data_IF_243312037115
#
_entry.id   IF_243312037115
#
_cell.length_a   1.000
_cell.length_b   1.000
_cell.length_c   1.000
_cell.angle_alpha   90.00
_cell.angle_beta   90.00
_cell.angle_gamma   90.00
#
_symmetry.space_group_name_H-M   'P 1'
#
loop_
_entity.id
_entity.type
_entity.pdbx_description
1 polymer ?
#
# COMPACT_ATOMS: atom_id res chain seq x y z
N UNK A 1 44.16 21.90 -41.57
CA UNK A 1 45.07 21.46 -39.84
C UNK A 1 43.92 20.60 -39.66
N UNK A 2 43.85 19.36 -39.72
CA UNK A 2 44.79 18.30 -39.81
C UNK A 2 45.34 17.99 -38.60
N UNK A 3 45.14 17.29 -37.66
CA UNK A 3 45.46 15.74 -37.55
C UNK A 3 46.53 16.15 -35.81
N UNK A 4 46.52 15.25 -34.92
CA UNK A 4 47.30 15.67 -33.57
C UNK A 4 45.89 15.99 -32.81
N UNK A 5 45.97 14.91 -32.07
CA UNK A 5 46.67 13.26 -31.43
C UNK A 5 45.58 12.39 -31.07
N UNK A 6 45.63 11.24 -31.75
CA UNK A 6 45.25 9.82 -31.77
C UNK A 6 46.61 9.58 -30.66
N UNK A 7 46.76 9.53 -29.69
CA UNK A 7 47.84 8.42 -28.42
C UNK A 7 47.90 8.64 -27.32
N UNK A 8 46.96 7.63 -26.90
CA UNK A 8 46.83 7.18 -25.18
C UNK A 8 46.11 5.76 -25.39
N UNK A 9 46.64 5.07 -26.57
CA UNK A 9 46.21 3.47 -26.30
C UNK A 9 46.71 3.00 -25.11
N UNK A 10 45.87 2.27 -24.67
CA UNK A 10 46.40 1.06 -23.64
C UNK A 10 46.41 1.17 -22.22
N UNK A 11 44.92 0.98 -21.64
CA UNK A 11 44.99 0.73 -20.34
C UNK A 11 44.19 -0.57 -20.42
N UNK A 12 44.57 -1.53 -20.91
CA UNK A 12 43.82 -3.07 -20.79
C UNK A 12 43.33 -3.10 -19.40
N UNK A 13 42.39 -2.66 -18.58
CA UNK A 13 42.20 -3.51 -17.43
C UNK A 13 41.27 -4.55 -17.83
N UNK A 14 41.76 -5.87 -17.61
CA UNK A 14 41.05 -7.18 -17.41
C UNK A 14 40.32 -6.79 -15.91
N UNK A 15 38.89 -6.37 -15.81
CA UNK A 15 38.41 -6.22 -14.43
C UNK A 15 37.70 -7.56 -15.16
N UNK A 16 37.54 -8.56 -14.18
CA UNK A 16 36.66 -10.16 -14.17
C UNK A 16 35.20 -9.25 -13.48
N UNK A 17 34.54 -9.36 -14.10
CA UNK A 17 33.32 -9.40 -14.12
C UNK A 17 32.79 -10.50 -13.24
N UNK A 18 32.73 -10.19 -11.69
CA UNK A 18 32.19 -11.22 -10.88
C UNK A 18 30.74 -10.90 -10.83
N UNK A 19 30.21 -11.84 -11.35
CA UNK A 19 28.58 -12.12 -11.39
C UNK A 19 28.27 -12.23 -9.85
N UNK A 20 28.32 -11.17 -8.86
CA UNK A 20 27.37 -11.16 -8.04
C UNK A 20 25.90 -11.30 -8.14
N UNK A 21 25.54 -12.75 -7.86
CA UNK A 21 24.40 -12.95 -7.90
C UNK A 21 24.20 -12.22 -6.34
N UNK A 22 23.33 -10.98 -6.62
CA UNK A 22 22.26 -10.61 -5.43
C UNK A 22 21.33 -11.09 -5.48
N UNK A 23 21.04 -12.00 -4.73
CA UNK A 23 19.72 -12.88 -4.58
C UNK A 23 18.98 -11.83 -3.58
N UNK A 24 18.57 -10.89 -4.27
CA UNK A 24 17.32 -10.17 -3.83
C UNK A 24 16.70 -11.10 -3.53
N UNK A 25 16.45 -11.57 -1.64
CA UNK A 25 15.59 -11.87 -1.01
C UNK A 25 14.58 -10.66 -1.52
N UNK A 26 13.65 -10.69 -2.68
CA UNK A 26 12.34 -10.01 -2.44
C UNK A 26 11.44 -10.55 -1.24
N UNK A 27 12.04 -10.11 0.00
CA UNK A 27 10.40 -9.96 0.91
C UNK A 27 9.05 -10.13 0.06
N UNK A 28 8.52 -11.02 0.33
CA UNK A 28 6.98 -11.01 -0.26
C UNK A 28 6.27 -9.51 -0.01
N UNK A 29 5.88 -8.96 -1.09
CA UNK A 29 5.50 -7.74 -1.01
C UNK A 29 4.38 -7.28 -0.03
N UNK A 30 3.23 -8.61 -0.23
CA UNK A 30 2.27 -9.32 0.79
C UNK A 30 2.66 -8.60 2.41
N UNK A 31 3.43 -8.97 3.04
CA UNK A 31 3.92 -8.82 3.96
C UNK A 31 4.13 -7.91 4.79
N UNK A 32 5.02 -7.02 4.38
CA UNK A 32 4.97 -5.50 4.42
C UNK A 32 3.68 -4.70 5.13
N UNK A 33 2.44 -5.03 4.00
CA UNK A 33 1.33 -4.38 4.23
C UNK A 33 0.38 -4.75 5.37
N UNK A 34 0.51 -5.75 5.64
CA UNK A 34 -0.21 -6.64 6.99
C UNK A 34 -0.04 -5.96 8.27
N UNK A 35 1.42 -5.82 8.91
CA UNK A 35 1.69 -4.70 9.81
C UNK A 35 1.32 -3.72 9.79
N UNK A 36 0.81 -2.62 8.93
CA UNK A 36 0.64 -1.58 8.57
C UNK A 36 -1.27 -1.22 8.45
N UNK A 37 -1.71 -2.58 8.05
CA UNK A 37 -3.00 -2.45 8.49
C UNK A 37 -3.37 -3.03 9.62
N UNK A 38 -2.47 -3.96 10.43
CA UNK A 38 -3.21 -3.91 11.80
C UNK A 38 -2.69 -2.77 12.49
N UNK A 39 -1.53 -1.76 12.57
CA UNK A 39 -1.27 -0.42 13.07
C UNK A 39 -2.68 0.56 12.47
N UNK A 40 -3.00 0.14 11.17
CA UNK A 40 -4.25 1.10 10.89
C UNK A 40 -5.64 1.08 11.52
N UNK A 41 -6.17 -0.50 11.48
CA UNK A 41 -6.87 -1.02 12.55
C UNK A 41 -7.20 -0.50 13.87
N UNK A 42 -5.71 -0.91 14.70
CA UNK A 42 -5.74 -0.67 16.38
C UNK A 42 -5.82 0.82 16.00
N UNK A 43 -5.00 1.87 15.56
CA UNK A 43 -5.43 3.48 15.79
C UNK A 43 -6.54 3.76 15.65
N UNK A 44 -7.33 3.70 14.53
CA UNK A 44 -8.94 3.70 13.95
C UNK A 44 -10.20 3.22 14.77
N UNK A 45 -9.27 2.14 15.62
CA UNK A 45 -10.61 1.85 16.86
C UNK A 45 -10.53 2.58 17.93
N UNK A 46 -9.04 3.03 18.34
CA UNK A 46 -8.62 4.36 19.27
C UNK A 46 -9.35 5.44 19.12
N UNK A 47 -9.45 5.97 17.97
CA UNK A 47 -9.93 7.33 17.48
C UNK A 47 -11.61 6.86 17.35
N UNK A 48 -12.32 5.52 17.37
CA UNK A 48 -13.39 5.53 17.36
C UNK A 48 -14.24 5.67 18.92
N UNK A 49 -13.32 5.39 19.67
CA UNK A 49 -13.69 5.64 21.37
C UNK A 49 -13.32 6.93 21.73
N UNK A 50 -12.39 7.54 20.98
CA UNK A 50 -12.07 8.66 22.00
C UNK A 50 -12.61 10.24 21.12
N UNK A 51 -13.07 10.51 20.16
CA UNK A 51 -12.79 11.28 18.93
C UNK A 51 -14.93 11.56 19.32
N UNK A 52 -15.10 12.70 19.67
CA UNK A 52 -16.16 13.69 20.50
C UNK A 52 -16.67 13.70 18.74
N UNK A 53 -16.15 14.16 18.48
CA UNK A 53 -16.87 14.84 16.40
C UNK A 53 -17.46 13.80 16.17
N UNK A 54 -19.16 13.28 16.05
CA UNK A 54 -19.72 12.27 15.41
C UNK A 54 -19.14 12.20 14.15
N UNK A 55 -19.05 13.10 13.12
CA UNK A 55 -18.91 12.64 11.46
C UNK A 55 -17.11 11.94 11.38
N UNK A 56 -16.22 12.42 12.43
CA UNK A 56 -14.99 11.92 12.55
C UNK A 56 -14.70 10.78 13.30
N UNK A 57 -15.44 10.58 14.06
CA UNK A 57 -15.44 9.54 14.83
C UNK A 57 -16.45 7.69 13.84
N UNK A 58 -17.75 8.75 13.09
CA UNK A 58 -17.81 7.72 12.17
C UNK A 58 -16.96 7.21 11.30
N UNK A 59 -16.29 8.03 10.73
CA UNK A 59 -14.91 7.70 9.54
C UNK A 59 -14.24 6.83 9.92
N UNK A 60 -13.56 7.03 11.40
CA UNK A 60 -12.42 5.83 12.24
C UNK A 60 -13.39 4.77 12.18
N UNK A 61 -14.55 4.39 12.64
CA UNK A 61 -15.54 3.45 12.58
C UNK A 61 -15.08 2.28 10.97
N UNK A 62 -15.62 3.69 10.66
CA UNK A 62 -15.64 2.86 8.46
C UNK A 62 -13.89 2.13 8.26
N UNK A 63 -13.47 3.11 8.87
CA UNK A 63 -11.39 2.81 8.89
C UNK A 63 -10.94 1.60 9.61
N UNK A 64 -11.82 1.58 10.48
CA UNK A 64 -11.13 0.32 11.27
C UNK A 64 -11.81 -0.55 10.83
N UNK A 65 -13.12 -1.21 9.91
CA UNK A 65 -13.94 -1.90 9.41
C UNK A 65 -13.46 -2.70 8.34
N UNK A 66 -12.80 -1.23 7.64
CA UNK A 66 -12.01 -1.65 6.47
C UNK A 66 -10.70 -2.35 6.34
N UNK A 67 -10.05 -1.91 7.59
CA UNK A 67 -8.63 -2.80 8.11
C UNK A 67 -9.28 -4.35 8.36
N UNK A 68 -10.24 -4.17 9.04
CA UNK A 68 -10.18 -5.58 9.84
C UNK A 68 -10.42 -6.17 8.70
N UNK A 69 -11.06 -6.46 7.69
CA UNK A 69 -11.59 -6.87 6.55
C UNK A 69 -10.42 -7.81 5.96
N UNK A 70 -9.33 -6.37 6.04
CA UNK A 70 -7.94 -6.89 4.66
C UNK A 70 -7.17 -8.01 6.25
N UNK A 71 -7.00 -7.34 7.71
CA UNK A 71 -6.42 -8.68 8.66
C UNK A 71 -7.03 -9.76 8.55
N UNK A 72 -8.40 -9.84 9.01
CA UNK A 72 -9.02 -10.74 8.78
C UNK A 72 -8.66 -12.27 7.75
N UNK A 73 -8.66 -11.42 6.34
CA UNK A 73 -8.26 -11.99 5.00
C UNK A 73 -6.84 -12.64 4.78
N UNK A 74 -6.22 -11.59 5.71
CA UNK A 74 -4.15 -12.09 5.54
C UNK A 74 -3.55 -12.83 6.42
N UNK A 75 -4.30 -13.01 7.89
CA UNK A 75 -3.60 -13.31 9.21
C UNK A 75 -4.16 -14.09 9.97
N UNK A 76 -3.69 -15.35 10.48
CA UNK A 76 -4.33 -16.31 11.36
C UNK A 76 -4.53 -15.48 12.90
N UNK A 77 -4.93 -16.17 13.58
CA UNK A 77 -5.56 -15.29 15.24
C UNK A 77 -4.00 -14.99 16.00
N UNK A 78 -3.39 -16.02 15.55
CA UNK A 78 -1.57 -16.24 16.32
C UNK A 78 -1.09 -15.16 16.00
N UNK A 79 -1.00 -14.85 14.48
CA UNK A 79 -0.18 -13.83 13.89
C UNK A 79 -1.06 -12.38 13.84
N UNK A 80 -2.08 -12.16 14.19
CA UNK A 80 -2.67 -11.12 13.93
C UNK A 80 -2.52 -10.68 15.65
N UNK A 81 -2.15 -12.07 17.07
CA UNK A 81 -2.51 -11.29 18.63
C UNK A 81 -0.33 -10.80 18.63
N UNK A 82 0.58 -11.66 17.44
CA UNK A 82 1.87 -11.27 17.63
C UNK A 82 1.82 -9.64 17.12
N UNK A 83 1.39 -9.55 16.03
CA UNK A 83 1.39 -7.43 15.12
C UNK A 83 0.90 -6.82 16.68
N UNK A 84 -0.39 -7.37 16.72
CA UNK A 84 -0.74 -6.32 18.02
C UNK A 84 0.36 -6.06 19.30
N UNK A 85 0.57 -7.03 19.38
CA UNK A 85 1.65 -6.99 20.68
C UNK A 85 2.72 -5.85 20.17
N UNK A 86 3.18 -6.70 18.84
CA UNK A 86 4.23 -5.51 18.80
C UNK A 86 4.41 -4.07 18.29
N UNK A 87 3.02 -3.82 17.77
CA UNK A 87 2.87 -2.36 17.40
C UNK A 87 2.09 -1.82 19.08
N UNK A 88 2.12 -2.69 19.76
CA UNK A 88 1.24 -1.92 20.83
C UNK A 88 2.13 -1.02 21.26
N UNK A 89 3.75 -1.66 21.24
CA UNK A 89 4.74 -1.09 21.78
C UNK A 89 5.10 0.03 21.45
N UNK A 90 5.17 0.41 20.83
CA UNK A 90 5.53 1.43 19.47
C UNK A 90 4.35 2.80 19.21
N UNK A 91 3.26 1.91 19.71
CA UNK A 91 1.70 3.52 19.02
C UNK A 91 1.89 4.01 20.27
N UNK A 92 2.52 5.21 20.83
CA UNK A 92 2.17 5.62 21.81
C UNK A 92 1.05 6.89 20.96
N UNK A 93 0.78 7.82 22.06
CA UNK A 93 -0.16 9.24 22.03
C UNK A 93 0.57 10.06 20.98
N UNK A 94 1.58 10.43 20.91
CA UNK A 94 1.94 11.09 19.86
C UNK A 94 2.44 10.89 18.36
N UNK A 95 2.11 9.49 18.39
CA UNK A 95 2.27 8.87 16.84
C UNK A 95 0.61 8.35 16.59
N UNK A 96 -0.67 8.69 17.16
CA UNK A 96 -2.14 8.13 17.00
C UNK A 96 -2.44 9.13 15.55
N UNK A 97 -2.10 10.62 16.06
CA UNK A 97 -2.85 10.95 15.17
C UNK A 97 -2.00 11.17 13.29
N UNK A 98 -0.42 11.39 13.50
CA UNK A 98 -0.05 11.39 11.76
C UNK A 98 -0.27 9.79 11.52
N UNK A 99 -0.67 9.11 12.59
CA UNK A 99 -0.66 7.39 12.28
C UNK A 99 -2.22 6.91 11.15
N UNK A 100 -2.77 7.90 11.85
CA UNK A 100 -4.95 7.97 11.50
C UNK A 100 -4.58 8.79 10.67
N UNK A 101 -3.94 9.72 9.97
CA UNK A 101 -3.94 10.40 9.04
C UNK A 101 -3.10 9.48 7.73
N UNK A 102 -2.51 8.95 7.57
CA UNK A 102 -1.98 7.92 6.91
C UNK A 102 -2.40 6.28 6.50
N UNK A 103 -3.26 6.57 7.62
CA UNK A 103 -4.40 5.48 7.54
C UNK A 103 -5.53 5.42 6.39
N UNK A 104 -6.08 7.00 6.64
CA UNK A 104 -7.19 7.76 5.62
C UNK A 104 -6.58 7.95 4.46
N UNK A 105 -5.34 8.35 4.30
CA UNK A 105 -4.86 8.64 3.20
C UNK A 105 -5.09 7.26 2.65
N UNK A 106 -4.56 6.36 2.80
CA UNK A 106 -4.90 4.91 1.94
C UNK A 106 -6.18 4.35 1.74
N UNK A 107 -6.99 4.79 2.96
CA UNK A 107 -8.70 4.38 2.73
C UNK A 107 -9.17 5.09 1.40
N UNK A 108 -8.65 6.74 1.47
CA UNK A 108 -9.51 7.50 0.51
C UNK A 108 -8.97 7.54 -1.20
N UNK A 109 -7.67 7.14 -0.92
CA UNK A 109 -7.15 6.47 -2.44
C UNK A 109 -7.78 5.31 -2.63
N UNK A 110 -8.25 4.43 -2.24
CA UNK A 110 -8.89 2.91 -2.63
C UNK A 110 -9.95 3.01 -2.79
N UNK A 111 -11.24 4.14 -2.28
CA UNK A 111 -12.38 4.45 -2.56
C UNK A 111 -12.39 5.55 -4.13
N UNK A 112 -11.70 6.33 -4.01
CA UNK A 112 -11.57 6.66 -5.15
C UNK A 112 -11.13 5.88 -6.42
N UNK A 113 -10.56 5.20 -5.86
CA UNK A 113 -9.77 3.77 -7.14
C UNK A 113 -11.23 3.50 -7.45
N UNK A 114 -11.93 2.91 -6.01
CA UNK A 114 -13.46 1.85 -6.93
C UNK A 114 -14.27 2.90 -7.35
N UNK A 115 -14.58 4.24 -7.05
CA UNK A 115 -15.29 5.01 -8.21
C UNK A 115 -14.97 5.42 -9.09
N UNK A 116 -14.12 5.10 -9.46
CA UNK A 116 -13.41 5.27 -11.22
C UNK A 116 -13.48 4.13 -11.56
N UNK A 117 -13.89 2.81 -10.80
CA UNK A 117 -13.67 1.16 -11.82
C UNK A 117 -15.81 1.40 -11.74
N UNK A 118 -16.07 1.67 -10.98
CA UNK A 118 -17.35 1.59 -11.22
C UNK A 118 -18.17 2.41 -12.35
N UNK A 119 -17.31 3.84 -12.52
CA UNK A 119 -17.66 4.51 -13.78
C UNK A 119 -17.32 3.96 -14.97
N UNK A 120 -15.98 3.67 -14.50
CA UNK A 120 -15.77 2.06 -16.14
C UNK A 120 -16.73 1.06 -16.69
N UNK A 121 -17.00 0.88 -15.64
CA UNK A 121 -18.22 -0.24 -15.80
C UNK A 121 -19.65 -0.17 -16.22
N UNK A 122 -19.78 1.28 -15.51
CA UNK A 122 -21.34 2.03 -15.91
C UNK A 122 -21.41 2.05 -17.54
N UNK A 123 -20.06 2.97 -18.07
CA UNK A 123 -19.88 3.08 -19.45
C UNK A 123 -19.37 2.23 -20.33
N UNK A 124 -19.03 1.18 -20.11
CA UNK A 124 -18.94 -0.18 -20.66
C UNK A 124 -20.46 -0.64 -20.55
N UNK A 125 -21.14 -0.94 -19.76
CA UNK A 125 -22.65 -1.39 -19.55
C UNK A 125 -23.39 -0.62 -20.90
N UNK A 126 -23.36 1.07 -20.73
CA UNK A 126 -23.93 0.99 -21.80
C UNK A 126 -23.74 1.30 -23.16
N UNK A 127 -22.42 1.07 -23.47
CA UNK A 127 -21.80 0.29 -24.70
C UNK A 127 -23.06 -0.44 -25.36
N UNK A 128 -24.04 -0.64 -26.42
CA UNK A 128 -24.65 -1.73 -26.94
C UNK A 128 -23.71 -2.67 -27.57
N UNK A 129 -24.27 -4.20 -27.18
CA UNK A 129 -23.10 -4.92 -27.54
C UNK A 129 -23.24 -5.00 -29.34
N UNK A 130 -21.67 -5.40 -29.52
CA UNK A 130 -21.66 -5.26 -31.39
C UNK A 130 -22.69 -6.55 -31.68
N UNK A 131 -23.68 -6.64 -32.50
CA UNK A 131 -24.59 -7.45 -33.04
C UNK A 131 -25.80 -7.24 -32.40
N UNK A 132 -26.58 -5.99 -32.03
CA UNK A 132 -27.71 -5.90 -31.48
C UNK A 132 -27.97 -5.25 -32.99
N UNK A 133 -28.35 -5.32 -34.01
CA UNK A 133 -28.98 -5.15 -35.14
C UNK A 133 -30.68 -5.72 -35.23
N UNK A 134 -31.08 -4.24 -35.43
CA UNK A 134 -32.49 -4.53 -35.27
C UNK A 134 -32.95 -4.90 -36.34
N UNK A 135 -33.87 -6.17 -36.41
CA UNK A 135 -34.74 -6.85 -37.95
C UNK A 135 -35.61 -5.89 -38.21
#
# INVERSE_FOLDING_TARGET
MRSLFLSFMRSLFLFPVALSFAATLAAPAFAQDAASDVRCMMVANAFATTEKDEPKKRFAIESAQYYFGRVDARLTPAQLKAQVMTIAKTLTPPMMAPAMNACVQRVQQRRAMMQQIGKEMTAAAAKPAPGAVKK
#
